data_IF_811080592319
#
_entry.id   IF_811080592319
#
_cell.length_a   1.000
_cell.length_b   1.000
_cell.length_c   1.000
_cell.angle_alpha   90.00
_cell.angle_beta   90.00
_cell.angle_gamma   90.00
#
_symmetry.space_group_name_H-M   'P 1'
#
loop_
_entity.id
_entity.type
_entity.pdbx_description
1 polymer ?
#
# COMPACT_ATOMS: atom_id res chain seq x y z
N UNK A 1 -5.74 4.11 8.71
CA UNK A 1 -4.08 3.61 8.39
C UNK A 1 -3.74 2.71 9.09
N UNK A 2 -2.53 2.49 9.52
CA UNK A 2 -1.51 1.09 10.04
C UNK A 2 -0.31 2.16 10.55
N UNK A 3 -0.69 1.59 12.32
CA UNK A 3 0.59 2.23 13.09
C UNK A 3 1.14 0.87 13.40
N UNK A 4 2.67 1.30 13.41
CA UNK A 4 3.80 0.41 14.00
C UNK A 4 4.21 1.05 15.47
N UNK A 5 4.59 0.66 16.23
CA UNK A 5 5.12 0.71 17.36
C UNK A 5 6.05 -0.06 17.76
N UNK A 6 7.08 0.11 18.63
CA UNK A 6 7.68 -0.76 19.56
C UNK A 6 7.08 -0.60 21.05
N UNK A 7 7.55 -1.23 21.90
CA UNK A 7 7.44 -1.21 23.59
C UNK A 7 8.82 -1.50 23.79
N UNK A 8 8.56 -0.39 24.75
CA UNK A 8 10.07 -1.07 25.78
C UNK A 8 10.05 -0.37 27.19
N UNK A 9 10.40 -1.13 28.42
CA UNK A 9 10.45 -0.41 30.03
C UNK A 9 9.33 0.60 29.70
N UNK A 10 8.28 0.64 29.67
CA UNK A 10 7.17 1.56 29.71
C UNK A 10 6.80 2.91 28.76
N UNK A 11 8.31 2.51 28.04
CA UNK A 11 7.85 3.50 26.45
C UNK A 11 6.96 2.88 25.73
N UNK A 12 6.47 3.74 24.86
CA UNK A 12 6.16 3.13 23.19
C UNK A 12 6.39 4.30 21.96
N UNK A 13 7.16 3.54 21.52
CA UNK A 13 7.51 4.75 20.26
C UNK A 13 7.31 4.31 19.00
N UNK A 14 6.36 4.86 18.37
CA UNK A 14 5.76 5.17 17.33
C UNK A 14 6.86 5.11 16.08
N UNK A 15 7.03 4.19 15.40
CA UNK A 15 7.81 3.71 14.56
C UNK A 15 7.51 4.21 13.28
N UNK A 16 6.24 3.96 12.69
CA UNK A 16 5.86 4.35 11.79
C UNK A 16 4.02 4.42 11.64
N UNK A 17 3.54 5.14 10.77
CA UNK A 17 2.15 5.61 10.75
C UNK A 17 2.14 6.31 9.38
N UNK A 18 1.20 5.64 9.01
CA UNK A 18 0.87 5.45 7.19
C UNK A 18 -0.70 5.73 6.74
N UNK A 19 -0.68 6.11 5.72
CA UNK A 19 -2.49 5.99 5.25
C UNK A 19 -2.03 5.02 4.58
N UNK A 20 -3.44 3.61 4.41
CA UNK A 20 -3.58 2.86 3.46
C UNK A 20 -4.35 2.94 2.08
N UNK A 21 -4.16 2.46 1.29
CA UNK A 21 -4.57 2.48 0.25
C UNK A 21 -5.77 1.04 -0.37
N UNK A 22 -6.98 1.65 -0.03
CA UNK A 22 -7.85 -0.16 -0.15
C UNK A 22 -8.55 0.32 -0.62
N UNK A 23 -9.08 -0.22 -1.98
CA UNK A 23 -10.19 -0.72 -3.13
C UNK A 23 -10.81 -1.79 -3.34
N UNK A 24 -11.20 -2.31 -4.19
CA UNK A 24 -12.04 -2.79 -4.80
C UNK A 24 -12.84 -4.23 -3.87
N UNK A 25 -14.03 -3.05 -3.21
CA UNK A 25 -15.19 -3.44 -2.42
C UNK A 25 -15.22 -5.15 -3.45
N UNK A 26 -15.90 -5.99 -2.80
CA UNK A 26 -15.95 -6.70 -1.45
C UNK A 26 -14.58 -7.21 -0.78
N UNK A 27 -13.89 -7.16 -1.70
CA UNK A 27 -12.29 -7.69 -1.25
C UNK A 27 -11.26 -6.57 -0.71
N UNK A 28 -11.68 -5.58 -0.49
CA UNK A 28 -10.86 -4.29 0.13
C UNK A 28 -9.25 -4.70 0.62
N UNK A 29 -8.82 -4.61 -1.26
CA UNK A 29 -7.55 -5.16 -1.41
C UNK A 29 -6.78 -3.59 -1.15
N UNK A 30 -5.71 -3.80 -0.59
CA UNK A 30 -4.49 -2.93 0.07
C UNK A 30 -3.44 -3.09 -0.94
N UNK A 31 -4.00 -1.27 -1.82
CA UNK A 31 -3.40 -1.14 -2.81
C UNK A 31 -2.29 -0.43 -2.86
N UNK A 32 -1.80 -0.10 -1.70
CA UNK A 32 -0.52 0.78 -1.34
C UNK A 32 -0.48 1.24 -0.01
N UNK A 33 0.60 2.21 0.58
CA UNK A 33 0.95 3.01 1.31
C UNK A 33 1.87 4.45 1.29
N UNK A 34 1.22 5.14 1.99
CA UNK A 34 2.39 6.75 1.73
C UNK A 34 2.56 6.83 3.57
N UNK A 35 3.75 6.86 4.12
CA UNK A 35 4.43 7.64 4.83
C UNK A 35 5.29 8.70 5.07
N UNK A 36 5.34 9.77 6.15
CA UNK A 36 4.18 9.57 6.89
C UNK A 36 2.49 9.80 6.24
N UNK A 37 1.80 9.41 7.58
CA UNK A 37 0.34 10.08 7.21
C UNK A 37 0.06 11.58 6.72
N UNK A 38 -0.85 11.79 6.26
CA UNK A 38 -1.17 12.98 5.61
C UNK A 38 -2.34 13.50 6.54
N UNK A 39 -2.53 12.95 7.83
CA UNK A 39 -3.93 12.90 8.49
C UNK A 39 -3.69 14.47 9.50
N UNK A 40 -4.24 15.15 9.77
CA UNK A 40 -4.77 16.52 10.56
C UNK A 40 -3.96 16.00 12.02
N UNK A 41 -3.32 16.71 12.85
CA UNK A 41 -2.20 16.39 13.90
C UNK A 41 -2.84 15.82 15.14
N UNK A 42 -4.47 16.55 15.16
CA UNK A 42 -4.87 16.53 16.41
C UNK A 42 -5.52 14.71 16.67
N UNK A 43 -5.84 14.75 15.32
CA UNK A 43 -6.51 13.24 14.88
C UNK A 43 -5.37 12.64 15.03
N UNK A 44 -4.16 12.56 14.79
CA UNK A 44 -3.44 11.53 14.52
C UNK A 44 -2.96 11.11 16.28
N UNK A 45 -2.80 12.20 16.75
CA UNK A 45 -2.76 12.11 18.61
C UNK A 45 -3.50 11.08 18.78
N UNK A 46 -4.93 11.39 18.40
CA UNK A 46 -6.06 10.43 19.04
C UNK A 46 -5.79 9.19 18.63
N UNK A 47 -5.37 9.13 17.77
CA UNK A 47 -5.23 7.81 17.03
C UNK A 47 -3.97 6.71 17.48
N UNK A 48 -2.82 7.61 18.42
CA UNK A 48 -1.43 7.03 18.54
C UNK A 48 -2.17 6.84 20.51
N UNK A 49 -2.90 8.00 20.86
CA UNK A 49 -2.99 7.52 21.81
C UNK A 49 -3.99 6.67 22.39
N UNK A 50 -5.18 6.14 21.29
CA UNK A 50 -5.87 4.95 21.64
C UNK A 50 -5.13 3.93 21.29
N UNK A 51 -4.40 3.53 19.99
CA UNK A 51 -3.55 2.56 19.68
C UNK A 51 -2.55 2.33 20.88
N UNK A 52 -2.19 2.99 21.95
CA UNK A 52 -1.58 2.86 23.05
C UNK A 52 -2.28 2.22 24.42
N UNK A 53 -3.79 3.15 24.38
CA UNK A 53 -4.53 2.21 25.29
C UNK A 53 -5.15 0.78 24.90
N UNK A 54 -5.25 0.64 23.59
CA UNK A 54 -5.36 -1.02 23.25
C UNK A 54 -4.29 -2.08 23.57
N UNK A 55 -2.75 -1.41 23.35
CA UNK A 55 -1.72 -2.02 23.59
C UNK A 55 -1.56 -2.05 25.04
N UNK A 56 -2.22 -1.52 26.07
CA UNK A 56 -1.96 -1.62 27.63
C UNK A 56 -2.84 -2.74 27.63
N UNK A 57 -4.01 -2.68 27.09
CA UNK A 57 -5.40 -3.70 27.85
C UNK A 57 -5.26 -4.78 27.23
N UNK A 58 -4.35 -4.95 26.17
CA UNK A 58 -3.88 -6.46 25.71
C UNK A 58 -2.72 -6.95 26.40
N UNK A 59 -2.19 -6.15 27.69
CA UNK A 59 -0.94 -6.60 28.88
C UNK A 59 0.12 -6.79 27.69
N UNK A 60 0.58 -6.03 26.86
CA UNK A 60 1.90 -6.10 25.84
C UNK A 60 2.86 -5.02 26.46
N UNK A 61 3.91 -5.45 27.43
CA UNK A 61 5.00 -4.82 27.71
C UNK A 61 6.19 -4.39 27.48
N UNK A 62 6.55 -5.26 26.55
CA UNK A 62 8.07 -5.47 25.19
C UNK A 62 7.47 -5.81 24.28
N UNK A 63 8.48 -5.61 23.06
CA UNK A 63 8.27 -6.23 21.65
C UNK A 63 7.52 -5.10 20.70
N UNK A 64 7.15 -5.70 19.87
CA UNK A 64 6.03 -4.97 18.33
C UNK A 64 5.21 -4.88 18.73
N UNK A 65 4.21 -3.94 18.15
CA UNK A 65 2.65 -3.78 18.39
C UNK A 65 2.66 -3.07 16.73
N UNK A 66 1.16 -3.81 16.04
CA UNK A 66 0.95 -3.21 14.95
C UNK A 66 -0.56 -2.88 14.96
N UNK A 67 -0.92 -1.71 14.64
CA UNK A 67 -2.51 -1.89 14.44
C UNK A 67 -3.09 -1.26 12.71
N UNK A 68 -4.05 -1.55 12.81
CA UNK A 68 -4.78 -1.37 11.79
C UNK A 68 -6.55 -0.01 12.35
N UNK A 69 -5.94 0.99 11.80
CA UNK A 69 -6.81 2.12 12.88
C UNK A 69 -7.75 2.96 11.56
N UNK A 70 -9.20 3.46 12.29
CA UNK A 70 -9.66 4.44 11.57
C UNK A 70 -10.00 5.39 12.20
N UNK A 71 -10.11 6.73 11.66
CA UNK A 71 -11.01 7.92 12.53
C UNK A 71 -12.12 8.33 11.45
N UNK A 72 -12.73 8.17 12.35
CA UNK A 72 -14.51 7.94 12.06
C UNK A 72 -15.37 9.31 12.65
N UNK A 73 -16.73 9.48 12.06
CA UNK A 73 -17.52 10.71 12.71
C UNK A 73 -17.25 10.22 14.25
N UNK A 74 -16.94 9.16 14.85
CA UNK A 74 -17.64 9.56 16.52
C UNK A 74 -15.81 8.52 16.81
N UNK A 75 -15.08 9.49 16.59
CA UNK A 75 -13.30 9.44 17.04
C UNK A 75 -12.78 8.22 16.13
N UNK A 76 -11.47 7.91 16.62
CA UNK A 76 -10.76 6.78 16.37
C UNK A 76 -11.55 5.68 16.80
N UNK A 77 -11.05 4.80 16.21
CA UNK A 77 -11.53 3.30 16.13
C UNK A 77 -10.64 1.92 15.59
N UNK A 78 -10.12 0.81 16.48
CA UNK A 78 -8.69 -0.16 16.34
C UNK A 78 -9.97 -1.29 15.55
N UNK A 79 -9.85 -1.19 14.89
CA UNK A 79 -9.92 -2.73 14.06
C UNK A 79 -9.45 -3.68 14.48
N UNK A 80 -7.94 -3.70 14.09
CA UNK A 80 -6.95 -4.89 14.91
C UNK A 80 -5.91 -4.17 15.51
N UNK A 81 -5.56 -4.95 16.65
CA UNK A 81 -3.90 -4.75 17.14
C UNK A 81 -3.02 -6.26 17.18
N UNK A 82 -2.04 -6.31 16.87
CA UNK A 82 -1.02 -7.32 16.49
C UNK A 82 -0.20 -7.05 17.16
N UNK A 83 0.45 -8.02 18.20
CA UNK A 83 1.74 -8.35 18.60
C UNK A 83 2.64 -8.43 18.01
N UNK A 84 2.90 -8.10 16.75
CA UNK A 84 3.91 -8.23 16.07
C UNK A 84 4.21 -7.36 14.67
N UNK A 85 5.56 -6.88 14.27
CA UNK A 85 5.85 -5.67 12.87
C UNK A 85 4.66 -6.28 11.87
N UNK A 86 5.01 -4.54 11.22
CA UNK A 86 3.65 -5.07 10.03
C UNK A 86 4.38 -5.91 9.11
N UNK A 87 3.24 -6.46 7.81
CA UNK A 87 3.34 -6.82 6.85
C UNK A 87 3.03 -6.04 5.39
N UNK A 88 3.08 -6.35 4.10
CA UNK A 88 2.54 -5.50 3.05
C UNK A 88 4.18 -4.59 2.75
N UNK A 89 5.30 -4.96 2.56
CA UNK A 89 6.22 -4.25 2.73
C UNK A 89 6.69 -3.25 3.55
N UNK A 90 5.82 -2.56 4.71
CA UNK A 90 5.66 -1.35 5.62
C UNK A 90 6.88 -2.04 6.85
N UNK A 91 7.32 -2.32 7.63
CA UNK A 91 8.28 -2.91 8.53
C UNK A 91 9.16 -2.95 8.06
N UNK A 92 9.83 -3.97 6.96
CA UNK A 92 10.97 -3.90 6.39
C UNK A 92 11.51 -2.83 5.18
N UNK A 93 10.66 -1.76 4.99
CA UNK A 93 10.68 -1.19 3.66
C UNK A 93 10.48 0.18 4.16
N UNK A 94 9.11 0.38 3.99
CA UNK A 94 8.55 1.95 3.68
C UNK A 94 8.69 2.47 4.84
N UNK A 95 8.72 1.86 6.02
CA UNK A 95 8.81 2.61 7.50
C UNK A 95 10.35 2.80 7.72
N UNK A 96 11.43 1.84 7.14
CA UNK A 96 12.80 2.42 7.55
C UNK A 96 13.30 3.02 6.17
N UNK A 97 12.86 3.22 5.25
CA UNK A 97 13.31 4.31 4.45
C UNK A 97 12.32 5.80 4.35
N UNK A 98 11.33 6.07 5.13
CA UNK A 98 10.92 7.10 5.43
C UNK A 98 12.14 7.74 6.99
N UNK A 99 12.27 6.88 7.54
CA UNK A 99 12.63 7.53 9.06
C UNK A 99 14.19 6.67 9.55
N UNK A 100 15.45 6.39 8.45
CA UNK A 100 16.41 5.82 9.16
C UNK A 100 16.47 4.69 9.68
N UNK A 101 15.45 4.29 10.61
CA UNK A 101 14.96 3.62 11.13
C UNK A 101 14.92 1.84 11.27
N UNK A 102 16.38 1.11 11.57
CA UNK A 102 15.79 -0.40 11.20
C UNK A 102 14.86 -1.02 12.23
N UNK A 103 13.41 -0.77 11.71
CA UNK A 103 12.57 -1.73 13.08
C UNK A 103 12.78 -3.61 13.21
N UNK A 104 13.30 -3.64 12.17
CA UNK A 104 14.25 -5.04 12.38
C UNK A 104 14.70 -5.62 13.44
N UNK A 105 15.67 -5.06 13.08
CA UNK A 105 17.01 -5.08 13.91
C UNK A 105 16.05 -4.20 15.71
N UNK A 106 15.11 -3.48 15.61
CA UNK A 106 15.26 -2.67 16.86
C UNK A 106 14.01 -3.98 17.95
N UNK A 107 13.13 -4.31 17.40
CA UNK A 107 12.57 -5.31 17.40
C UNK A 107 13.16 -6.53 17.59
N UNK A 108 14.66 -6.79 17.02
CA UNK A 108 15.22 -8.30 17.59
C UNK A 108 15.75 -7.72 19.05
N UNK A 109 16.75 -6.79 19.15
CA UNK A 109 17.14 -6.34 20.22
C UNK A 109 16.03 -6.55 21.35
N UNK A 110 15.20 -5.82 21.69
CA UNK A 110 14.24 -6.23 22.55
C UNK A 110 13.31 -7.30 22.72
N UNK A 111 13.67 -8.30 22.13
CA UNK A 111 13.51 -9.32 22.25
C UNK A 111 14.50 -10.65 22.82
N UNK A 112 15.44 -10.12 22.19
CA UNK A 112 17.06 -10.50 23.26
C UNK A 112 17.11 -9.53 24.12
N UNK A 113 16.30 -9.15 25.24
CA UNK A 113 16.37 -8.46 26.42
C UNK A 113 17.76 -7.44 26.37
N UNK A 114 17.96 -6.76 24.90
CA UNK A 114 18.94 -5.79 25.01
C UNK A 114 18.29 -4.30 24.88
N UNK A 115 19.11 -3.25 24.95
CA UNK A 115 18.30 -1.86 25.07
C UNK A 115 18.55 -1.42 23.05
N UNK A 116 17.34 -0.85 22.92
CA UNK A 116 17.32 -0.70 21.51
C UNK A 116 17.98 0.71 21.20
N UNK A 117 19.29 0.64 21.09
CA UNK A 117 19.62 2.31 21.49
C UNK A 117 19.79 3.29 20.24
N UNK A 118 19.11 2.34 18.71
CA UNK A 118 19.06 3.55 17.58
C UNK A 118 17.74 4.21 18.05
N UNK A 119 16.61 3.32 18.54
CA UNK A 119 15.22 3.75 18.72
C UNK A 119 15.44 4.77 20.07
N UNK A 120 16.02 4.49 20.97
CA UNK A 120 15.87 5.52 22.19
C UNK A 120 16.78 7.16 21.50
N UNK A 121 17.87 7.11 20.49
CA UNK A 121 18.84 7.93 20.44
C UNK A 121 17.66 8.82 19.15
N UNK A 122 17.22 7.97 18.45
CA UNK A 122 16.18 8.99 17.69
C UNK A 122 14.82 9.54 17.86
N UNK A 123 14.61 9.21 18.90
CA UNK A 123 13.37 9.67 19.09
C UNK A 123 12.24 10.58 19.52
N UNK A 124 11.85 11.31 19.74
CA UNK A 124 10.71 12.19 19.69
C UNK A 124 10.00 12.10 20.92
N UNK A 125 9.65 12.85 21.78
CA UNK A 125 8.02 12.84 22.88
C UNK A 125 6.77 13.27 21.78
N UNK A 126 6.00 12.46 22.34
CA UNK A 126 4.31 12.49 21.43
C UNK A 126 3.48 12.87 23.04
N UNK A 127 2.64 13.60 22.14
CA UNK A 127 1.61 14.39 23.31
C UNK A 127 0.43 12.88 23.57
N UNK A 128 -0.05 12.93 24.58
CA UNK A 128 -1.13 12.04 25.06
C UNK A 128 -2.19 13.06 24.80
N UNK A 129 -3.35 12.93 23.68
CA UNK A 129 -4.57 13.14 23.61
C UNK A 129 -5.66 11.83 23.19
N UNK A 130 -6.01 11.89 24.70
CA UNK A 130 -6.88 10.85 24.82
C UNK A 130 -8.61 11.09 23.71
N UNK A 131 -9.16 10.80 22.86
CA UNK A 131 -10.18 10.83 22.30
C UNK A 131 -11.23 11.03 23.60
N UNK A 132 -12.16 11.66 23.01
CA UNK A 132 -13.68 11.88 24.31
C UNK A 132 -14.14 10.38 24.71
N UNK A 133 -14.29 9.47 24.32
CA UNK A 133 -14.20 8.18 24.40
C UNK A 133 -13.60 8.06 25.88
N UNK A 134 -12.66 8.29 25.98
CA UNK A 134 -10.99 7.93 26.25
C UNK A 134 -10.61 8.99 27.36
N UNK A 135 -11.46 10.16 27.47
CA UNK A 135 -10.66 11.15 28.47
C UNK A 135 -10.43 11.07 29.74
N UNK A 136 -10.84 10.05 30.35
CA UNK A 136 -10.72 9.64 32.00
C UNK A 136 -9.84 8.91 31.83
N UNK A 137 -9.19 8.34 30.77
CA UNK A 137 -8.29 7.39 30.78
C UNK A 137 -6.69 7.86 30.79
N UNK A 138 -5.69 7.26 32.11
CA UNK A 138 -4.45 7.73 32.18
C UNK A 138 -3.40 7.31 30.80
N UNK A 139 -2.23 8.45 30.75
CA UNK A 139 -1.55 7.85 29.80
C UNK A 139 -1.04 6.60 30.33
N UNK A 140 -0.79 5.14 28.99
CA UNK A 140 -0.53 4.04 29.88
C UNK A 140 0.81 4.10 29.75
N UNK A 141 1.97 4.65 28.47
CA UNK A 141 3.17 4.69 28.14
C UNK A 141 3.70 6.05 28.09
N UNK A 142 4.51 6.33 28.06
CA UNK A 142 5.38 7.56 27.95
C UNK A 142 5.57 7.07 26.28
N UNK A 143 5.03 8.50 26.03
CA UNK A 143 4.62 8.29 24.33
C UNK A 143 5.82 9.12 23.39
N UNK A 144 6.36 7.93 22.05
CA UNK A 144 7.43 8.83 21.36
C UNK A 144 7.29 8.56 20.13
N UNK A 145 7.96 8.62 19.20
CA UNK A 145 8.14 8.91 17.35
C UNK A 145 9.12 8.79 16.99
N UNK A 146 9.61 7.81 16.13
CA UNK A 146 10.74 8.03 15.33
C UNK A 146 10.64 8.90 14.22
N UNK A 147 10.89 10.35 13.83
CA UNK A 147 10.39 11.34 12.98
C UNK A 147 10.81 10.46 11.56
N UNK A 148 10.24 11.19 10.49
CA UNK A 148 10.24 10.51 8.90
C UNK A 148 11.41 11.39 8.55
N UNK A 149 12.53 11.84 7.77
CA UNK A 149 13.81 12.24 6.80
C UNK A 149 12.77 12.19 5.66
N UNK A 150 11.95 11.48 5.21
CA UNK A 150 11.05 11.43 3.57
C UNK A 150 10.40 10.57 3.70
N UNK A 151 9.20 10.77 2.62
CA UNK A 151 8.25 10.18 2.23
C UNK A 151 8.40 8.96 1.30
N UNK A 152 7.88 7.77 1.84
CA UNK A 152 8.03 6.37 1.10
C UNK A 152 6.45 6.37 0.63
N UNK A 153 6.45 6.26 -0.38
CA UNK A 153 5.16 5.28 -1.01
C UNK A 153 5.20 4.12 -1.74
N UNK A 154 4.33 3.09 -1.09
CA UNK A 154 4.64 1.59 -1.87
C UNK A 154 3.00 1.81 -2.84
N UNK A 155 3.05 1.35 -3.70
CA UNK A 155 2.33 0.75 -4.32
C UNK A 155 2.11 -0.74 -5.16
N UNK A 156 0.69 -1.28 -5.40
CA UNK A 156 1.18 -2.86 -5.93
C UNK A 156 0.65 -2.31 -7.63
N UNK A 157 0.96 -3.35 -8.16
CA UNK A 157 -0.39 -3.57 -9.42
C UNK A 157 -0.61 -4.60 -9.21
N UNK A 158 -1.75 -5.47 -10.03
CA UNK A 158 -2.83 -6.32 -10.03
C UNK A 158 -3.00 -6.73 -11.67
N UNK A 159 -3.44 -8.06 -12.30
CA UNK A 159 -4.00 -8.23 -12.92
C UNK A 159 -5.56 -8.59 -12.79
N UNK A 160 -5.86 -8.90 -14.50
CA UNK A 160 -7.41 -9.26 -14.63
C UNK A 160 -7.14 -10.98 -14.58
N UNK A 161 -7.94 -11.52 -14.84
CA UNK A 161 -8.11 -13.21 -15.47
C UNK A 161 -7.38 -13.76 -16.53
N UNK A 162 -6.20 -14.77 -16.40
CA UNK A 162 -6.14 -15.14 -17.57
C UNK A 162 -3.98 -15.34 -17.29
N UNK A 163 -3.65 -16.26 -18.64
CA UNK A 163 -2.42 -16.80 -18.41
C UNK A 163 -1.18 -15.71 -18.70
N UNK A 164 -0.43 -15.61 -17.77
CA UNK A 164 0.63 -14.38 -18.52
C UNK A 164 2.00 -15.40 -19.27
N UNK A 165 1.76 -14.60 -20.42
CA UNK A 165 2.67 -14.68 -21.55
C UNK A 165 4.32 -14.51 -21.59
N UNK A 166 4.10 -12.92 -21.04
CA UNK A 166 5.43 -12.30 -20.58
C UNK A 166 4.76 -11.06 -19.57
N UNK A 167 6.21 -10.81 -18.91
CA UNK A 167 5.88 -9.50 -18.83
C UNK A 167 7.65 -8.48 -18.66
N UNK A 168 7.39 -7.20 -18.31
CA UNK A 168 8.50 -6.34 -18.51
C UNK A 168 8.72 -5.33 -17.28
N UNK A 169 9.58 -4.77 -16.83
CA UNK A 169 9.75 -4.05 -15.63
C UNK A 169 10.73 -2.79 -16.90
N UNK A 170 9.78 -1.50 -17.05
CA UNK A 170 10.83 -0.52 -17.82
C UNK A 170 11.10 0.86 -16.42
N UNK A 171 11.09 0.36 -15.52
CA UNK A 171 10.95 1.46 -14.39
C UNK A 171 12.49 1.74 -14.37
N UNK A 172 12.64 2.99 -14.32
CA UNK A 172 14.04 4.12 -14.43
C UNK A 172 14.38 4.80 -12.91
N UNK A 173 13.34 5.33 -12.57
CA UNK A 173 13.50 6.15 -11.62
C UNK A 173 14.64 6.19 -10.28
N UNK A 174 15.51 6.50 -9.92
CA UNK A 174 16.52 6.62 -8.68
C UNK A 174 15.92 6.46 -7.93
N UNK A 175 14.29 7.51 -7.54
CA UNK A 175 13.31 7.32 -6.32
C UNK A 175 12.65 6.23 -5.75
N UNK A 176 12.92 5.08 -7.20
CA UNK A 176 12.15 3.84 -6.95
C UNK A 176 13.59 2.93 -6.07
N UNK A 177 13.11 2.80 -5.15
CA UNK A 177 13.91 1.71 -4.14
C UNK A 177 13.95 0.42 -4.40
N UNK A 178 12.81 0.12 -4.72
CA UNK A 178 12.58 -1.51 -4.46
C UNK A 178 10.90 -1.68 -5.96
N UNK A 179 11.61 -3.05 -6.37
CA UNK A 179 10.15 -3.48 -7.45
C UNK A 179 10.05 -5.07 -6.93
N UNK A 180 9.42 -5.56 -6.32
CA UNK A 180 9.11 -6.78 -6.15
C UNK A 180 7.67 -7.66 -6.55
N UNK A 181 8.57 -8.48 -7.62
CA UNK A 181 7.14 -9.21 -8.55
C UNK A 181 7.04 -10.37 -7.67
N UNK A 182 5.77 -10.38 -7.69
CA UNK A 182 5.47 -11.74 -7.31
C UNK A 182 5.04 -13.13 -8.15
N UNK A 183 4.90 -12.39 -9.52
CA UNK A 183 5.08 -13.06 -11.04
C UNK A 183 6.60 -13.79 -11.10
N UNK A 184 6.21 -14.98 -11.16
CA UNK A 184 7.87 -15.19 -11.26
C UNK A 184 8.72 -16.11 -12.56
N UNK A 185 7.28 -16.47 -13.29
CA UNK A 185 7.15 -17.63 -14.71
C UNK A 185 6.39 -16.75 -15.67
N UNK A 186 6.95 -16.89 -17.32
CA UNK A 186 5.88 -17.44 -17.96
C UNK A 186 4.91 -18.56 -18.17
N UNK A 187 4.01 -18.15 -18.49
CA UNK A 187 2.97 -18.66 -17.84
C UNK A 187 2.15 -19.60 -16.63
N UNK A 188 2.71 -18.75 -15.97
CA UNK A 188 1.72 -18.21 -14.64
C UNK A 188 -0.13 -17.79 -14.63
N UNK A 189 -0.88 -18.81 -13.84
CA UNK A 189 -1.93 -18.15 -14.28
C UNK A 189 -2.05 -17.00 -13.39
N UNK A 190 -2.94 -16.05 -14.08
CA UNK A 190 -3.25 -15.00 -13.08
C UNK A 190 -4.55 -14.50 -13.00
N UNK A 191 -4.69 -14.17 -11.79
CA UNK A 191 -6.43 -13.91 -11.38
C UNK A 191 -6.66 -12.08 -11.12
N UNK A 192 -7.39 -11.84 -10.60
CA UNK A 192 -7.99 -10.51 -10.42
C UNK A 192 -7.79 -10.55 -8.73
N UNK A 193 -7.27 -10.00 -7.86
CA UNK A 193 -6.72 -10.51 -7.18
C UNK A 193 -8.33 -10.53 -5.66
N UNK A 194 -8.60 -11.38 -5.17
CA UNK A 194 -9.77 -11.25 -4.35
C UNK A 194 -8.73 -11.13 -2.23
N UNK A 195 -7.73 -11.00 -2.70
CA UNK A 195 -6.96 -10.94 -1.38
C UNK A 195 -5.63 -10.44 -1.36
N UNK A 196 -4.81 -9.59 0.15
CA UNK A 196 -3.52 -8.76 -0.21
C UNK A 196 -2.55 -9.56 -0.97
N UNK A 197 -2.97 -11.20 -1.20
CA UNK A 197 -1.57 -11.91 -1.36
C UNK A 197 -1.40 -12.38 -2.90
N UNK A 198 -2.48 -12.12 -3.50
CA UNK A 198 -3.12 -12.70 -5.28
C UNK A 198 -2.62 -11.33 -5.80
N UNK A 199 -1.97 -9.87 -5.48
CA UNK A 199 -1.13 -8.64 -5.92
C UNK A 199 -0.01 -9.14 -6.58
N UNK A 200 0.15 -9.23 -8.05
CA UNK A 200 1.46 -9.19 -9.23
C UNK A 200 2.63 -9.18 -8.50
N UNK A 201 2.62 -7.90 -7.53
CA UNK A 201 3.57 -7.28 -6.94
C UNK A 201 3.47 -5.75 -6.50
N UNK A 202 4.98 -5.52 -5.97
CA UNK A 202 4.73 -4.31 -5.41
C UNK A 202 5.81 -3.18 -5.85
N UNK A 203 6.01 -1.69 -6.17
CA UNK A 203 6.93 -1.04 -5.86
C UNK A 203 7.03 0.27 -4.63
N UNK A 204 7.98 0.62 -4.10
CA UNK A 204 8.72 1.34 -3.14
C UNK A 204 9.38 2.74 -3.40
N UNK A 205 8.64 3.85 -3.40
CA UNK A 205 9.62 5.04 -4.18
C UNK A 205 10.10 5.77 -2.48
N UNK A 206 11.26 6.66 -2.67
CA UNK A 206 11.56 7.76 -1.64
C UNK A 206 11.74 8.67 -2.43
N UNK A 207 11.33 9.92 -1.35
CA UNK A 207 11.17 11.09 -2.31
C UNK A 207 11.38 12.12 -1.05
N UNK A 208 11.34 13.19 -1.25
CA UNK A 208 11.32 14.39 -0.03
C UNK A 208 9.76 14.92 0.55
N UNK A 209 9.30 14.94 -0.71
CA UNK A 209 7.62 15.37 -1.14
C UNK A 209 6.85 14.11 -1.21
N UNK A 210 5.33 14.36 -0.67
CA UNK A 210 4.59 13.28 -0.85
C UNK A 210 3.77 13.17 -2.14
N UNK A 211 3.79 13.77 -2.82
CA UNK A 211 3.53 14.38 -4.15
C UNK A 211 4.54 13.33 -4.87
N UNK A 212 5.58 13.75 -4.98
CA UNK A 212 6.57 13.33 -6.08
C UNK A 212 7.09 11.74 -5.42
N UNK A 213 6.75 11.41 -4.24
CA UNK A 213 7.00 10.07 -3.79
C UNK A 213 5.84 8.87 -4.66
N UNK A 214 4.37 9.63 -4.14
CA UNK A 214 3.05 9.29 -4.83
C UNK A 214 3.28 8.76 -6.56
N UNK A 215 3.68 9.69 -6.63
CA UNK A 215 4.14 10.27 -8.74
C UNK A 215 5.19 8.84 -9.16
N UNK A 216 5.85 8.97 -8.27
CA UNK A 216 7.18 8.18 -8.72
C UNK A 216 6.76 6.72 -8.65
N UNK A 217 6.04 6.39 -7.29
CA UNK A 217 5.59 4.70 -7.76
C UNK A 217 4.01 4.57 -8.40
N UNK A 218 3.35 5.39 -8.29
CA UNK A 218 2.13 5.30 -9.61
C UNK A 218 2.61 5.19 -11.18
N UNK A 219 3.89 6.39 -11.54
CA UNK A 219 4.44 6.00 -12.18
C UNK A 219 5.46 4.83 -12.62
N UNK A 220 6.01 4.01 -11.62
CA UNK A 220 7.01 2.95 -11.82
C UNK A 220 5.72 1.71 -12.18
N UNK A 221 4.19 1.55 -11.31
CA UNK A 221 3.58 0.82 -12.02
C UNK A 221 2.93 0.55 -13.00
N UNK A 222 2.93 2.52 -13.71
CA UNK A 222 2.55 2.13 -15.17
C UNK A 222 3.55 1.74 -15.97
N UNK A 223 4.60 1.68 -15.66
CA UNK A 223 5.80 0.97 -16.53
C UNK A 223 5.84 -0.67 -16.59
N UNK A 224 5.19 -0.99 -16.28
CA UNK A 224 5.21 -2.37 -15.07
C UNK A 224 4.04 -3.09 -16.51
N UNK A 225 4.36 -3.76 -17.44
CA UNK A 225 3.21 -4.61 -18.45
C UNK A 225 3.21 -5.82 -18.27
N UNK A 226 1.78 -6.45 -18.02
CA UNK A 226 1.77 -8.09 -18.48
C UNK A 226 1.14 -8.43 -19.70
N UNK A 227 1.59 -8.58 -20.25
CA UNK A 227 1.10 -9.68 -21.42
C UNK A 227 0.40 -10.85 -21.40
N UNK A 228 -0.80 -11.13 -21.30
CA UNK A 228 -1.57 -12.11 -20.95
C UNK A 228 -2.24 -12.84 -22.51
N UNK A 229 -2.16 -14.00 -22.75
CA UNK A 229 -2.43 -15.05 -23.56
C UNK A 229 -3.80 -14.59 -24.13
N UNK A 230 -4.06 -14.38 -25.68
CA UNK A 230 -5.05 -13.38 -26.18
C UNK A 230 -6.12 -14.56 -26.67
N UNK A 231 -5.98 -15.78 -26.24
CA UNK A 231 -7.01 -17.02 -26.61
C UNK A 231 -7.57 -17.74 -25.00
N UNK A 232 -7.26 -16.79 -24.11
CA UNK A 232 -7.73 -17.28 -22.42
C UNK A 232 -9.01 -17.05 -22.25
N UNK A 233 -10.13 -17.95 -22.11
CA UNK A 233 -11.40 -17.66 -22.05
C UNK A 233 -11.78 -17.16 -20.92
N UNK A 234 -10.65 -17.21 -19.69
CA UNK A 234 -11.19 -16.25 -18.65
C UNK A 234 -11.30 -15.01 -18.55
N UNK A 235 -10.29 -14.54 -19.42
CA UNK A 235 -10.09 -13.25 -19.84
C UNK A 235 -10.83 -12.58 -21.06
N UNK A 236 -11.59 -13.49 -21.85
CA UNK A 236 -12.38 -13.23 -22.36
C UNK A 236 -13.62 -12.77 -21.44
N UNK A 237 -14.14 -13.87 -20.73
CA UNK A 237 -15.00 -13.71 -20.22
C UNK A 237 -15.05 -12.74 -19.12
N UNK A 238 -13.86 -12.50 -18.19
CA UNK A 238 -13.80 -11.24 -17.61
C UNK A 238 -14.12 -9.77 -18.65
N UNK A 239 -13.68 -9.69 -19.55
CA UNK A 239 -13.57 -8.85 -20.36
C UNK A 239 -15.36 -8.46 -21.09
N UNK A 240 -15.67 -9.41 -21.37
CA UNK A 240 -17.06 -9.28 -21.86
C UNK A 240 -18.24 -8.99 -21.14
N UNK A 241 -18.29 -9.23 -19.77
CA UNK A 241 -19.17 -8.62 -18.63
C UNK A 241 -20.47 -9.59 -18.70
N UNK A 242 -20.17 -10.55 -19.44
CA UNK A 242 -21.71 -11.24 -19.46
C UNK A 242 -22.34 -11.90 -18.12
N UNK A 243 -21.93 -11.27 -17.41
CA UNK A 243 -22.22 -11.88 -15.40
C UNK A 243 -22.37 -10.99 -14.94
N UNK A 244 -22.65 -9.57 -14.99
CA UNK A 244 -22.97 -8.38 -13.86
C UNK A 244 -23.78 -8.96 -13.19
N UNK A 245 -23.96 -9.89 -11.91
CA UNK A 245 -24.95 -9.93 -10.81
C UNK A 245 -24.28 -8.41 -10.17
N UNK A 246 -25.77 -7.68 -10.32
CA UNK A 246 -25.76 -6.10 -9.74
C UNK A 246 -25.10 -6.15 -8.46
N UNK A 247 -25.05 -6.81 -7.91
CA UNK A 247 -24.47 -6.91 -5.92
C UNK A 247 -23.22 -7.18 -6.40
N UNK A 248 -22.13 -7.40 -7.06
CA UNK A 248 -20.66 -7.96 -6.83
C UNK A 248 -19.46 -6.47 -6.98
N UNK A 249 -19.70 -5.62 -7.71
CA UNK A 249 -19.12 -4.47 -7.86
C UNK A 249 -17.80 -5.08 -8.60
N UNK A 250 -17.99 -6.41 -9.86
CA UNK A 250 -16.81 -6.93 -10.39
C UNK A 250 -17.69 -7.20 -12.06
N UNK A 251 -16.55 -6.56 -13.43
CA UNK A 251 -15.15 -6.03 -12.54
C UNK A 251 -15.33 -4.77 -12.12
N UNK A 252 -14.41 -4.36 -11.17
CA UNK A 252 -14.45 -3.32 -10.73
C UNK A 252 -14.62 -1.81 -11.56
N UNK A 253 -14.85 -0.63 -11.15
CA UNK A 253 -14.60 0.47 -11.62
C UNK A 253 -13.65 0.95 -12.64
N UNK A 254 -12.42 0.42 -12.32
CA UNK A 254 -11.16 0.95 -12.41
C UNK A 254 -11.08 0.15 -13.83
N UNK A 255 -11.59 -0.78 -13.93
CA UNK A 255 -11.80 -1.84 -15.38
C UNK A 255 -12.78 -1.47 -16.63
N UNK A 256 -13.15 -0.12 -16.71
CA UNK A 256 -14.50 0.30 -16.94
C UNK A 256 -13.56 0.78 -18.46
N UNK A 257 -14.06 0.79 -19.70
CA UNK A 257 -12.96 0.40 -20.76
C UNK A 257 -12.46 2.19 -20.47
N UNK A 258 -13.02 2.72 -20.42
CA UNK A 258 -12.73 4.60 -20.70
C UNK A 258 -11.53 4.42 -19.69
N UNK A 259 -11.01 4.25 -18.53
CA UNK A 259 -10.23 4.27 -17.43
C UNK A 259 -8.83 3.19 -18.07
N UNK A 260 -8.70 1.91 -18.59
CA UNK A 260 -7.93 1.18 -19.27
C UNK A 260 -7.19 1.85 -20.19
N UNK A 261 -7.72 2.66 -21.64
CA UNK A 261 -7.42 3.06 -21.90
C UNK A 261 -6.50 4.28 -21.83
N UNK A 262 -7.05 5.64 -21.23
CA UNK A 262 -6.66 6.96 -20.56
C UNK A 262 -5.08 6.66 -19.67
N UNK A 263 -5.32 5.11 -19.14
CA UNK A 263 -4.14 5.08 -18.15
C UNK A 263 -2.86 4.31 -19.39
N UNK A 264 -3.36 3.34 -20.33
CA UNK A 264 -2.32 2.68 -20.94
C UNK A 264 -1.54 3.31 -21.54
N UNK A 265 -0.10 3.23 -20.87
CA UNK A 265 1.16 4.17 -21.66
C UNK A 265 2.10 3.19 -22.48
N UNK A 266 1.74 3.01 -23.61
CA UNK A 266 2.33 1.92 -24.39
C UNK A 266 3.87 2.81 -25.03
N UNK A 267 4.90 2.20 -23.44
CA UNK A 267 5.99 2.56 -23.77
C UNK A 267 6.84 1.83 -23.66
N UNK A 268 7.81 1.15 -24.80
CA UNK A 268 8.84 0.31 -25.01
C UNK A 268 8.54 -1.17 -25.43
N UNK A 269 7.37 -1.59 -25.29
CA UNK A 269 7.30 -3.37 -25.44
C UNK A 269 6.42 -3.12 -27.10
N UNK A 270 6.08 -2.32 -27.78
CA UNK A 270 6.16 -2.10 -28.98
C UNK A 270 7.71 -2.00 -29.66
N UNK A 271 7.85 -2.92 -30.87
CA UNK A 271 8.92 -2.68 -32.27
C UNK A 271 9.07 -1.30 -32.34
N UNK A 272 9.82 -0.39 -32.34
CA UNK A 272 9.93 0.84 -32.77
C UNK A 272 9.32 1.18 -34.27
N UNK A 273 9.67 0.17 -35.01
CA UNK A 273 9.17 0.21 -36.63
C UNK A 273 8.18 -0.52 -36.60
N UNK A 274 6.74 -0.07 -35.87
CA UNK A 274 5.36 -0.66 -35.76
C UNK A 274 4.19 0.12 -35.67
N UNK A 275 3.21 0.78 -36.15
CA UNK A 275 2.33 1.09 -35.49
C UNK A 275 2.08 0.50 -34.18
N UNK A 276 1.27 1.44 -33.58
CA UNK A 276 0.99 1.40 -31.98
C UNK A 276 -0.75 0.68 -32.43
N UNK A 277 -1.18 0.50 -32.87
CA UNK A 277 -2.40 0.83 -33.38
C UNK A 277 -2.56 -0.86 -34.02
N UNK A 278 -1.40 -1.71 -34.59
CA UNK A 278 -1.26 -2.97 -34.51
C UNK A 278 -1.56 -3.85 -33.67
N UNK A 279 -1.43 -3.16 -32.33
CA UNK A 279 -1.42 -4.22 -31.00
C UNK A 279 -2.69 -3.85 -30.47
N UNK A 280 -3.69 -3.01 -30.76
CA UNK A 280 -5.28 -2.44 -30.12
C UNK A 280 -5.74 -3.24 -30.41
N UNK A 281 -6.81 -4.74 -29.65
CA UNK A 281 -7.75 -5.13 -30.52
C UNK A 281 -8.78 -4.23 -30.97
N UNK A 282 -8.96 -5.38 -32.34
CA UNK A 282 -10.24 -4.29 -32.95
C UNK A 282 -11.49 -4.12 -31.73
N UNK A 283 -11.66 -4.41 -31.21
CA UNK A 283 -12.70 -4.51 -29.82
C UNK A 283 -12.35 -2.89 -29.63
N UNK A 284 -11.51 -2.90 -29.04
CA UNK A 284 -10.72 -1.83 -28.19
C UNK A 284 -10.81 -0.14 -29.30
N UNK A 285 -10.61 -0.82 -30.30
CA UNK A 285 -10.41 0.28 -31.98
C UNK A 285 -11.63 1.20 -31.68
N UNK A 286 -12.82 0.16 -32.24
CA UNK A 286 -14.32 -0.16 -32.46
C UNK A 286 -14.65 0.99 -30.94
N UNK A 287 -14.97 0.69 -29.65
CA UNK A 287 -15.03 1.33 -29.39
C UNK A 287 -14.35 2.85 -28.51
N UNK A 288 -13.01 3.25 -29.04
CA UNK A 288 -12.36 4.18 -29.22
C UNK A 288 -12.89 5.22 -30.16
N UNK A 289 -13.34 4.42 -31.09
CA UNK A 289 -14.23 4.89 -32.36
C UNK A 289 -15.28 5.36 -32.06
N UNK A 290 -16.18 4.62 -31.47
CA UNK A 290 -17.54 4.95 -30.68
C UNK A 290 -18.06 5.90 -29.96
N UNK A 291 -17.04 6.43 -29.77
CA UNK A 291 -17.30 7.44 -28.06
C UNK A 291 -16.64 8.84 -28.99
N UNK A 292 -17.69 10.02 -28.86
CA UNK A 292 -17.11 11.12 -28.97
C UNK A 292 -16.39 12.01 -28.01
N UNK A 293 -15.33 10.83 -27.72
CA UNK A 293 -14.27 11.46 -27.16
C UNK A 293 -13.28 12.22 -27.49
N UNK A 294 -13.28 13.64 -27.21
CA UNK A 294 -12.02 14.75 -27.63
C UNK A 294 -11.15 14.20 -26.49
N UNK A 295 -9.91 13.52 -27.27
CA UNK A 295 -8.68 12.97 -27.02
C UNK A 295 -7.82 14.10 -26.59
N UNK A 296 -7.86 15.85 -26.70
CA UNK A 296 -6.90 16.76 -26.91
C UNK A 296 -7.02 17.07 -25.33
#
# INVERSE_FOLDING_TARGET
YSIDALVYNGTMTITGFADRHIFYPPYFIEMGHTMPSNIEENKRLELISTFALGVQALGLTHGAAKADIKYTPNGPMIGEIAARLSGGYMSGWTFPYSSDCNLTQEALLIACGKVPELLEKNRIPVKYVPCEACKNKKQPFELYEIPCNGVSAERAWISIPGKLKDWSNNVKSENIKNVFPRITNALDELDFPRNNVEKCGNVISLAQTRSEAIFEAENAISNIFLRLDSNNAKTEEFLSDKNKSDESNFPPPAFESYNIVKNMQFSGVIPQNEPAEKYIPDEIKNMVNSTDVDWN
#
